data_IF_598840585227
#
_entry.id   IF_598840585227
#
_cell.length_a   1.000
_cell.length_b   1.000
_cell.length_c   1.000
_cell.angle_alpha   90.00
_cell.angle_beta   90.00
_cell.angle_gamma   90.00
#
_symmetry.space_group_name_H-M   'P 1'
#
loop_
_entity.id
_entity.type
_entity.pdbx_description
1 polymer ?
#
# COMPACT_ATOMS: atom_id res chain seq x y z
N UNK A 1 -19.34 5.03 -23.24
CA UNK A 1 -18.20 4.20 -24.36
C UNK A 1 -17.93 5.63 -24.90
N UNK A 2 -18.68 6.17 -26.53
CA UNK A 2 -18.05 7.21 -27.13
C UNK A 2 -17.04 8.27 -26.93
N UNK A 3 -18.06 8.60 -25.85
CA UNK A 3 -17.60 10.14 -24.65
C UNK A 3 -15.77 9.88 -24.23
N UNK A 4 -16.14 8.69 -23.61
CA UNK A 4 -14.85 8.12 -22.65
C UNK A 4 -13.47 7.85 -24.22
N UNK A 5 -14.10 7.43 -25.29
CA UNK A 5 -12.92 7.07 -26.19
C UNK A 5 -12.22 8.55 -26.74
N UNK A 6 -13.38 9.51 -27.07
CA UNK A 6 -13.53 10.86 -27.14
C UNK A 6 -12.15 11.32 -26.38
N UNK A 7 -12.59 11.30 -25.34
CA UNK A 7 -11.53 11.87 -23.91
C UNK A 7 -10.66 11.16 -24.20
N UNK A 8 -9.85 10.24 -24.23
CA UNK A 8 -8.80 9.27 -24.48
C UNK A 8 -7.96 9.21 -25.24
N UNK A 9 -8.88 9.65 -26.65
CA UNK A 9 -8.50 9.85 -28.07
C UNK A 9 -7.78 10.96 -28.20
N UNK A 10 -8.70 12.13 -28.34
CA UNK A 10 -8.89 13.53 -28.63
C UNK A 10 -8.01 14.07 -28.50
N UNK A 11 -7.66 14.14 -26.97
CA UNK A 11 -7.02 15.29 -25.58
C UNK A 11 -7.91 16.89 -25.72
N UNK A 12 -9.01 17.16 -25.79
CA UNK A 12 -10.04 18.13 -25.87
C UNK A 12 -10.13 18.65 -24.08
N UNK A 13 -10.24 17.54 -23.77
CA UNK A 13 -10.28 18.13 -22.17
C UNK A 13 -9.30 17.42 -21.20
N UNK A 14 -8.83 18.29 -19.96
CA UNK A 14 -8.03 17.84 -19.25
C UNK A 14 -8.45 16.75 -18.39
N UNK A 15 -9.93 16.88 -18.11
CA UNK A 15 -10.28 16.09 -17.07
C UNK A 15 -12.04 16.08 -17.42
N UNK A 16 -12.09 14.28 -17.62
CA UNK A 16 -13.78 14.29 -18.05
C UNK A 16 -15.08 13.11 -16.17
N UNK A 17 -15.83 14.09 -16.12
CA UNK A 17 -16.53 13.57 -15.03
C UNK A 17 -18.03 13.11 -15.29
N UNK A 18 -18.18 12.02 -15.11
CA UNK A 18 -19.65 10.95 -15.73
C UNK A 18 -19.92 10.35 -14.38
N UNK A 19 -21.62 10.92 -14.34
CA UNK A 19 -22.52 10.08 -13.77
C UNK A 19 -22.96 8.97 -14.01
N UNK A 20 -23.43 7.91 -13.53
CA UNK A 20 -23.46 6.75 -14.10
C UNK A 20 -24.14 5.75 -13.35
N UNK A 21 -25.77 5.80 -13.22
CA UNK A 21 -26.44 4.95 -12.19
C UNK A 21 -25.64 3.53 -12.11
N UNK A 22 -25.80 2.69 -10.78
CA UNK A 22 -25.35 1.52 -10.69
C UNK A 22 -26.21 0.96 -11.98
N UNK A 23 -25.73 0.01 -12.38
CA UNK A 23 -26.29 -1.00 -13.50
C UNK A 23 -26.19 -0.76 -14.63
N UNK A 24 -25.83 0.78 -15.02
CA UNK A 24 -25.81 0.69 -16.71
C UNK A 24 -24.87 0.35 -17.63
N UNK A 25 -24.13 -0.70 -16.78
CA UNK A 25 -22.58 -1.04 -17.64
C UNK A 25 -21.31 -0.49 -17.84
N UNK A 26 -21.57 0.93 -16.58
CA UNK A 26 -20.45 1.34 -16.40
C UNK A 26 -19.02 1.11 -16.49
N UNK A 27 -18.76 0.10 -15.85
CA UNK A 27 -17.33 -0.87 -16.63
C UNK A 27 -17.47 -1.25 -17.92
N UNK A 28 -17.77 -1.78 -18.96
CA UNK A 28 -17.84 -2.01 -19.84
C UNK A 28 -17.97 -0.12 -20.86
N UNK A 29 -18.29 0.46 -20.15
CA UNK A 29 -18.48 1.66 -20.52
C UNK A 29 -17.12 2.37 -20.82
N UNK A 30 -16.19 2.36 -19.95
CA UNK A 30 -15.02 2.16 -19.77
C UNK A 30 -13.85 1.33 -20.17
N UNK A 31 -14.20 0.04 -20.13
CA UNK A 31 -13.00 -0.81 -20.20
C UNK A 31 -13.24 -1.46 -22.05
N UNK A 32 -14.08 -0.81 -22.59
CA UNK A 32 -14.43 -1.41 -24.24
C UNK A 32 -13.61 -0.16 -24.81
N UNK A 33 -13.08 1.00 -24.55
CA UNK A 33 -12.20 2.15 -24.93
C UNK A 33 -10.78 1.88 -24.53
N UNK A 34 -10.76 1.38 -23.60
CA UNK A 34 -9.23 0.71 -23.49
C UNK A 34 -8.83 -0.51 -24.08
N UNK A 35 -9.50 -1.07 -24.25
CA UNK A 35 -9.05 -2.14 -25.28
C UNK A 35 -8.54 -2.40 -26.35
N UNK A 36 -8.68 -0.25 -26.89
CA UNK A 36 -8.23 0.04 -28.13
C UNK A 36 -7.28 0.62 -27.89
N UNK A 37 -7.24 1.28 -27.02
CA UNK A 37 -6.24 2.23 -26.68
C UNK A 37 -4.94 1.90 -25.72
N UNK A 38 -5.33 1.37 -24.89
CA UNK A 38 -4.51 1.11 -24.12
C UNK A 38 -3.32 -0.17 -24.01
N UNK A 39 -1.93 0.29 -24.19
CA UNK A 39 -0.92 -1.25 -24.11
C UNK A 39 -0.04 -1.53 -22.72
N UNK A 40 0.57 -1.65 -22.80
CA UNK A 40 1.49 -2.17 -21.58
C UNK A 40 2.55 -0.97 -21.28
N UNK A 41 2.97 -0.36 -22.48
CA UNK A 41 3.78 1.16 -22.65
C UNK A 41 3.09 2.64 -22.08
N UNK A 42 1.12 2.11 -22.04
CA UNK A 42 0.75 3.02 -21.77
C UNK A 42 -0.76 2.49 -20.99
N UNK A 43 -0.77 2.02 -19.99
CA UNK A 43 -1.37 1.07 -19.92
C UNK A 43 -2.69 1.93 -18.87
N UNK A 44 -4.08 1.96 -19.23
CA UNK A 44 -5.77 2.47 -18.25
C UNK A 44 -4.70 2.18 -16.66
N UNK A 45 -4.71 2.99 -16.23
CA UNK A 45 -5.00 2.88 -14.57
C UNK A 45 -6.26 2.85 -14.26
N UNK A 46 -7.16 1.87 -13.36
CA UNK A 46 -8.38 2.20 -12.63
C UNK A 46 -8.24 2.25 -11.20
N UNK A 47 -8.41 3.34 -10.65
CA UNK A 47 -8.24 3.31 -9.18
C UNK A 47 -9.78 3.50 -8.31
N UNK A 48 -10.15 2.27 -7.79
CA UNK A 48 -11.39 1.73 -7.21
C UNK A 48 -10.85 1.51 -5.65
N UNK A 49 -12.17 1.48 -4.95
CA UNK A 49 -12.58 1.40 -3.64
C UNK A 49 -12.42 0.54 -2.86
N UNK A 50 -12.93 -0.67 -3.02
CA UNK A 50 -12.76 -2.01 -2.55
C UNK A 50 -12.21 -2.79 -3.25
N UNK A 51 -11.43 -4.29 -2.38
CA UNK A 51 -11.14 -5.41 -3.13
C UNK A 51 -12.57 -6.40 -3.73
N UNK A 52 -13.63 -5.96 -3.15
CA UNK A 52 -14.48 -6.55 -4.12
C UNK A 52 -14.78 -6.23 -5.72
N UNK A 53 -14.58 -4.68 -5.70
CA UNK A 53 -14.85 -3.93 -6.95
C UNK A 53 -13.63 -4.43 -7.73
N UNK A 54 -12.98 -4.59 -7.17
CA UNK A 54 -11.15 -5.09 -7.66
C UNK A 54 -11.58 -6.53 -8.08
N UNK A 55 -12.19 -7.69 -7.74
CA UNK A 55 -12.38 -8.79 -7.72
C UNK A 55 -12.91 -8.97 -8.97
N UNK A 56 -14.34 -8.18 -9.07
CA UNK A 56 -15.33 -7.82 -9.75
C UNK A 56 -14.70 -7.73 -11.43
N UNK A 57 -13.71 -6.73 -11.27
CA UNK A 57 -13.30 -6.43 -12.48
C UNK A 57 -12.41 -7.63 -13.15
N UNK A 58 -11.20 -7.88 -12.15
CA UNK A 58 -10.34 -9.39 -12.50
C UNK A 58 -10.80 -10.37 -13.25
N UNK A 59 -12.00 -11.05 -12.33
CA UNK A 59 -12.36 -12.45 -12.34
C UNK A 59 -13.75 -12.25 -13.32
N UNK A 60 -14.50 -11.23 -13.67
CA UNK A 60 -15.50 -11.17 -14.22
C UNK A 60 -15.67 -10.36 -15.40
N UNK A 61 -15.21 -9.06 -15.45
CA UNK A 61 -15.72 -7.75 -16.05
C UNK A 61 -14.92 -8.10 -17.18
N UNK A 62 -13.65 -7.83 -16.93
CA UNK A 62 -12.29 -8.45 -17.86
C UNK A 62 -12.52 -9.21 -18.89
N UNK A 63 -12.55 -10.81 -17.73
CA UNK A 63 -12.71 -11.60 -19.00
C UNK A 63 -14.04 -12.08 -19.64
N UNK A 64 -15.14 -11.20 -19.19
CA UNK A 64 -16.11 -11.33 -20.35
C UNK A 64 -15.84 -10.54 -21.40
N UNK A 65 -15.43 -9.35 -21.62
CA UNK A 65 -15.07 -8.68 -22.11
C UNK A 65 -13.78 -8.94 -23.26
N UNK A 66 -12.77 -9.73 -22.89
CA UNK A 66 -12.18 -10.87 -23.05
C UNK A 66 -12.62 -11.52 -24.39
N UNK A 67 -14.19 -12.08 -24.38
CA UNK A 67 -14.74 -13.34 -25.09
C UNK A 67 -15.19 -12.27 -26.41
N UNK A 68 -15.09 -10.69 -26.18
CA UNK A 68 -15.88 -10.05 -27.17
C UNK A 68 -14.66 -9.09 -28.10
N UNK A 69 -13.86 -8.94 -27.79
CA UNK A 69 -13.11 -8.33 -28.54
C UNK A 69 -12.06 -9.33 -28.86
N UNK A 70 -10.97 -9.41 -30.31
CA UNK A 70 -9.93 -9.99 -30.90
C UNK A 70 -8.59 -9.77 -30.25
N UNK A 71 -8.14 -8.61 -29.86
CA UNK A 71 -6.83 -8.47 -28.78
C UNK A 71 -7.68 -8.70 -27.04
N UNK A 72 -6.85 -9.57 -26.34
CA UNK A 72 -7.70 -9.45 -25.30
C UNK A 72 -6.53 -8.73 -24.34
N UNK A 73 -7.56 -7.87 -23.40
CA UNK A 73 -6.86 -7.07 -22.10
C UNK A 73 -6.35 -7.63 -21.19
N UNK A 74 -5.08 -7.62 -20.51
CA UNK A 74 -4.36 -8.13 -19.73
C UNK A 74 -4.84 -7.57 -18.39
N UNK A 75 -4.81 -6.95 -17.57
CA UNK A 75 -4.97 -6.81 -16.09
C UNK A 75 -4.45 -7.37 -15.10
N UNK A 76 -3.52 -6.41 -13.90
CA UNK A 76 -3.17 -6.75 -12.94
C UNK A 76 -3.27 -5.62 -11.79
N UNK A 77 -3.49 -6.12 -10.78
CA UNK A 77 -3.98 -5.56 -9.21
C UNK A 77 -2.58 -5.43 -8.77
N UNK A 78 -2.77 -3.96 -8.45
CA UNK A 78 -1.21 -3.75 -8.18
C UNK A 78 -1.80 -3.00 -6.73
N UNK A 79 -0.81 -3.43 -5.58
CA UNK A 79 -0.69 -3.31 -3.85
C UNK A 79 0.50 -2.54 -3.50
N UNK A 80 0.49 -1.95 -2.54
CA UNK A 80 1.68 -1.65 -1.50
C UNK A 80 2.27 -2.60 -1.13
N UNK A 81 3.60 -3.11 -1.27
CA UNK A 81 4.96 -3.63 -0.75
C UNK A 81 4.43 -4.71 0.22
N UNK A 82 3.85 -3.61 1.51
CA UNK A 82 3.48 -4.33 3.08
C UNK A 82 2.22 -5.39 2.75
N UNK A 83 1.53 -5.27 1.19
CA UNK A 83 0.21 -7.01 1.42
C UNK A 83 1.38 -7.68 0.61
N UNK A 84 2.46 -7.94 0.34
CA UNK A 84 2.96 -9.04 -0.37
C UNK A 84 3.82 -9.70 0.71
N UNK A 85 3.97 -10.96 0.89
CA UNK A 85 5.38 -11.84 1.54
C UNK A 85 6.29 -12.18 0.90
N UNK A 86 7.42 -11.22 1.70
CA UNK A 86 8.94 -11.67 1.63
C UNK A 86 9.16 -13.48 2.04
N UNK A 87 9.53 -13.96 1.09
CA UNK A 87 9.90 -15.66 1.07
C UNK A 87 11.32 -15.98 1.90
N UNK A 88 12.17 -14.53 1.91
CA UNK A 88 13.87 -14.89 2.49
C UNK A 88 13.08 -14.32 4.25
N UNK A 89 12.36 -13.31 4.17
CA UNK A 89 12.05 -12.99 5.58
C UNK A 89 10.81 -13.94 6.51
N UNK A 90 10.12 -14.72 5.60
CA UNK A 90 9.34 -15.96 6.73
C UNK A 90 10.19 -16.99 6.93
N UNK A 91 11.15 -17.51 5.62
CA UNK A 91 12.18 -18.24 6.04
C UNK A 91 12.98 -18.13 7.34
N UNK A 92 13.27 -16.60 7.36
CA UNK A 92 14.45 -16.30 8.50
C UNK A 92 13.55 -16.55 9.91
N UNK A 93 11.98 -16.79 9.90
CA UNK A 93 11.13 -16.83 10.87
C UNK A 93 10.97 -17.96 11.87
N UNK A 94 11.25 -19.26 10.52
CA UNK A 94 11.12 -20.40 10.55
C UNK A 94 12.69 -21.13 11.21
N UNK A 95 13.70 -20.51 11.39
CA UNK A 95 14.80 -20.98 11.53
C UNK A 95 15.04 -20.34 13.19
N UNK A 96 14.22 -19.26 13.12
CA UNK A 96 14.19 -18.62 14.79
C UNK A 96 13.16 -18.34 15.01
N UNK A 97 12.39 -19.43 15.27
CA UNK A 97 10.70 -18.87 15.96
C UNK A 97 10.55 -18.66 17.13
N UNK A 98 9.54 -17.83 17.44
CA UNK A 98 9.06 -17.23 18.06
C UNK A 98 7.90 -18.27 19.39
N UNK A 99 8.31 -18.64 20.43
CA UNK A 99 7.53 -19.50 21.92
C UNK A 99 6.27 -19.21 21.78
N UNK A 100 5.52 -19.05 20.46
CA UNK A 100 4.08 -18.20 20.76
C UNK A 100 3.16 -19.23 19.75
N UNK A 101 2.03 -19.64 20.80
CA UNK A 101 1.50 -20.82 19.62
C UNK A 101 0.67 -20.07 18.46
N UNK A 102 0.36 -19.19 18.55
CA UNK A 102 -0.23 -18.28 17.45
C UNK A 102 0.73 -18.39 16.44
N UNK A 103 1.89 -17.52 17.11
CA UNK A 103 2.73 -17.36 15.79
C UNK A 103 3.20 -18.55 14.81
N UNK A 104 3.21 -19.85 15.32
CA UNK A 104 3.22 -20.88 15.12
C UNK A 104 1.88 -21.51 13.96
N UNK A 105 1.10 -21.40 14.49
CA UNK A 105 -0.45 -21.68 13.35
C UNK A 105 -0.74 -21.02 12.66
N UNK A 106 0.23 -19.57 12.52
CA UNK A 106 0.07 -18.41 11.22
C UNK A 106 1.06 -19.24 10.49
N UNK A 107 2.09 -19.20 11.11
CA UNK A 107 3.54 -20.17 10.22
C UNK A 107 2.92 -21.41 8.97
N UNK A 108 2.21 -22.06 9.85
CA UNK A 108 1.81 -23.44 9.79
C UNK A 108 0.72 -22.86 8.37
N UNK A 109 -0.05 -21.98 8.53
CA UNK A 109 -1.11 -21.39 7.87
C UNK A 109 -0.85 -20.65 6.30
N UNK A 110 0.54 -20.02 6.52
CA UNK A 110 1.29 -19.89 5.88
C UNK A 110 2.10 -20.57 5.09
N UNK A 111 2.13 -21.99 5.44
CA UNK A 111 2.99 -22.51 4.75
C UNK A 111 2.33 -23.50 3.78
N UNK A 112 0.86 -23.55 4.11
CA UNK A 112 -0.35 -24.50 3.23
C UNK A 112 -0.74 -23.43 2.24
N UNK A 113 -0.91 -21.79 2.56
CA UNK A 113 -1.20 -21.08 1.36
C UNK A 113 -0.47 -20.69 0.22
N UNK A 114 1.07 -21.16 0.84
CA UNK A 114 2.38 -20.63 -0.31
C UNK A 114 2.10 -21.70 -1.41
N UNK A 115 1.29 -23.09 -1.07
CA UNK A 115 0.88 -24.15 -2.23
C UNK A 115 -0.13 -23.52 -3.02
N UNK A 116 -0.43 -22.35 -3.15
CA UNK A 116 -2.26 -22.36 -3.75
C UNK A 116 -1.73 -21.12 -4.47
N UNK A 117 -1.20 -20.17 -3.54
CA UNK A 117 -1.09 -18.23 -3.92
C UNK A 117 -0.58 -18.64 -5.65
N UNK A 118 -0.72 -17.89 -6.14
CA UNK A 118 0.03 -16.91 -7.38
C UNK A 118 0.78 -15.34 -7.00
N UNK A 119 0.35 -15.03 -6.31
CA UNK A 119 0.33 -13.96 -6.05
C UNK A 119 1.16 -13.67 -4.95
N UNK A 120 1.38 -14.05 -3.73
CA UNK A 120 1.96 -13.55 -2.61
C UNK A 120 0.85 -12.82 -1.68
N UNK A 121 0.37 -12.18 -2.20
CA UNK A 121 -0.89 -11.22 -1.92
C UNK A 121 -1.57 -11.96 -0.23
N UNK A 122 -0.85 -11.36 0.89
CA UNK A 122 -1.24 -11.87 2.22
C UNK A 122 -2.98 -11.58 2.57
N UNK A 123 -4.08 -10.72 2.20
CA UNK A 123 -4.99 -10.39 2.28
C UNK A 123 -5.77 -12.24 1.60
N UNK A 124 -4.87 -12.35 0.94
CA UNK A 124 -5.89 -13.92 0.38
C UNK A 124 -6.10 -14.46 1.30
N UNK A 125 -5.07 -14.98 2.70
CA UNK A 125 -5.15 -15.32 3.63
C UNK A 125 -6.58 -15.44 5.01
N UNK A 126 -7.48 -14.29 4.21
CA UNK A 126 -8.88 -13.82 4.67
C UNK A 126 -8.56 -14.23 6.32
N UNK A 127 -7.37 -13.60 7.13
CA UNK A 127 -7.34 -13.12 8.26
C UNK A 127 -7.81 -12.58 8.72
N UNK A 128 -8.90 -12.57 9.84
CA UNK A 128 -9.38 -11.07 10.72
C UNK A 128 -8.66 -10.52 10.85
N UNK A 129 -7.34 -10.34 11.37
CA UNK A 129 -6.47 -9.17 11.61
C UNK A 129 -5.09 -9.53 11.04
N UNK A 130 -4.09 -9.38 10.54
CA UNK A 130 -3.31 -8.99 9.54
C UNK A 130 -2.37 -8.31 10.74
N UNK A 131 -2.65 -7.51 12.01
CA UNK A 131 -1.93 -6.34 12.95
C UNK A 131 -0.84 -7.60 13.61
N UNK A 132 -0.97 -8.84 13.64
CA UNK A 132 -0.07 -9.87 14.11
C UNK A 132 1.57 -9.49 13.92
N UNK A 133 2.41 -9.68 14.99
CA UNK A 133 3.85 -9.41 14.77
C UNK A 133 4.16 -10.31 13.38
N UNK A 134 4.27 -11.81 13.35
CA UNK A 134 4.65 -12.02 12.30
C UNK A 134 4.14 -11.42 10.59
N UNK A 135 3.50 -10.87 10.82
CA UNK A 135 3.17 -10.35 9.36
C UNK A 135 3.76 -9.02 9.06
N UNK A 136 3.96 -8.33 10.34
CA UNK A 136 5.35 -7.15 9.91
C UNK A 136 6.48 -7.93 9.41
N UNK A 137 6.92 -9.04 10.32
CA UNK A 137 8.36 -9.64 10.40
C UNK A 137 8.17 -9.64 8.58
N UNK A 138 7.19 -10.83 7.64
CA UNK A 138 7.40 -11.18 7.13
C UNK A 138 7.30 -10.47 5.10
N UNK A 139 6.51 -8.94 5.45
CA UNK A 139 6.21 -8.17 4.13
C UNK A 139 7.20 -7.79 3.85
N UNK A 140 7.49 -7.78 2.21
CA UNK A 140 8.16 -7.05 1.73
C UNK A 140 8.70 -5.50 2.06
N UNK A 141 9.71 -5.44 1.67
CA UNK A 141 10.30 -3.87 1.72
C UNK A 141 10.66 -3.22 0.70
N UNK A 142 10.50 -3.78 -0.35
CA UNK A 142 10.56 -2.94 -1.90
C UNK A 142 11.52 -4.00 -2.09
N UNK A 143 11.53 -3.88 -3.64
CA UNK A 143 12.39 -4.35 -4.94
C UNK A 143 13.62 -4.00 -4.88
N UNK A 144 14.54 -2.84 -4.40
CA UNK A 144 15.65 -2.48 -3.99
C UNK A 144 16.49 -3.24 -2.74
N UNK A 145 15.34 -4.03 -2.44
CA UNK A 145 15.99 -5.03 -0.91
C UNK A 145 16.16 -6.15 -1.43
N UNK A 146 15.67 -6.56 -2.81
CA UNK A 146 15.69 -8.12 -3.37
C UNK A 146 17.35 -8.16 -3.75
N UNK A 147 18.14 -9.56 -3.42
CA UNK A 147 19.55 -9.65 -4.06
C UNK A 147 19.45 -11.05 -5.55
N UNK A 148 19.85 -10.52 -6.32
CA UNK A 148 19.86 -12.10 -7.20
C UNK A 148 20.64 -12.97 -6.63
N UNK A 149 21.54 -13.42 -5.50
CA UNK A 149 22.07 -14.15 -5.05
C UNK A 149 20.81 -14.87 -3.90
N UNK A 150 19.92 -14.75 -3.71
CA UNK A 150 18.86 -14.59 -2.45
C UNK A 150 18.21 -16.05 -2.79
N UNK A 151 18.67 -17.28 -1.95
CA UNK A 151 17.72 -18.32 -2.54
C UNK A 151 16.52 -18.70 -2.84
N UNK A 152 15.62 -17.39 -2.97
CA UNK A 152 14.27 -17.31 -3.23
C UNK A 152 14.03 -15.95 -4.20
N UNK A 153 15.03 -15.47 -5.09
CA UNK A 153 14.99 -14.34 -5.89
C UNK A 153 14.05 -14.64 -7.18
N UNK A 154 13.91 -15.96 -7.73
CA UNK A 154 13.24 -16.04 -8.95
C UNK A 154 11.78 -16.33 -8.76
N UNK A 155 11.37 -17.00 -7.44
CA UNK A 155 10.39 -16.78 -6.98
C UNK A 155 9.32 -15.60 -6.42
N UNK A 156 10.22 -14.87 -6.26
CA UNK A 156 9.63 -13.87 -5.52
C UNK A 156 8.23 -12.81 -6.37
N UNK A 157 7.67 -12.81 -5.32
CA UNK A 157 5.89 -12.37 -5.85
C UNK A 157 6.10 -10.72 -6.57
N UNK A 158 6.96 -10.01 -5.42
CA UNK A 158 7.04 -8.44 -5.96
C UNK A 158 7.38 -8.45 -7.08
N UNK A 159 8.19 -9.46 -7.47
CA UNK A 159 9.65 -9.42 -8.61
C UNK A 159 8.68 -9.48 -9.74
N UNK A 160 7.73 -10.72 -9.40
CA UNK A 160 6.57 -10.86 -10.16
C UNK A 160 5.51 -10.37 -10.54
N UNK A 161 5.01 -9.74 -9.35
CA UNK A 161 4.27 -8.40 -9.90
C UNK A 161 4.78 -7.25 -10.80
N UNK A 162 6.04 -7.06 -10.48
CA UNK A 162 6.56 -5.79 -11.95
C UNK A 162 6.81 -6.35 -13.08
N UNK A 163 6.71 -7.72 -13.27
CA UNK A 163 6.93 -8.53 -14.67
C UNK A 163 5.68 -8.58 -15.21
N UNK A 164 4.41 -9.10 -14.61
CA UNK A 164 3.15 -8.83 -15.11
C UNK A 164 2.33 -7.44 -15.03
N UNK A 165 2.61 -6.26 -14.50
CA UNK A 165 2.87 -5.12 -14.74
C UNK A 165 3.16 -4.68 -15.84
N UNK A 166 4.47 -4.95 -16.45
CA UNK A 166 5.08 -4.57 -17.39
C UNK A 166 4.50 -5.28 -18.75
N UNK A 167 3.33 -6.01 -18.69
CA UNK A 167 3.16 -7.15 -19.76
C UNK A 167 1.51 -6.32 -19.42
N UNK A 168 0.80 -5.78 -18.67
CA UNK A 168 -0.64 -5.44 -18.79
C UNK A 168 -0.87 -4.42 -18.80
N UNK A 169 -2.35 -3.74 -19.96
CA UNK A 169 -2.62 -2.90 -20.44
C UNK A 169 -3.68 -2.67 -19.96
N UNK A 170 -3.70 -3.07 -18.15
CA UNK A 170 -4.63 -2.58 -17.21
C UNK A 170 -4.05 -2.67 -15.90
N UNK A 171 -3.73 -1.57 -15.36
CA UNK A 171 -3.29 -1.73 -14.16
C UNK A 171 -4.12 -1.08 -13.07
N UNK A 172 -5.15 -2.10 -12.06
CA UNK A 172 -6.11 -1.81 -11.13
C UNK A 172 -5.16 -1.61 -9.63
N UNK A 173 -5.52 -0.62 -8.74
CA UNK A 173 -5.03 0.20 -7.58
C UNK A 173 -6.36 0.28 -7.02
N UNK A 174 -6.23 0.93 -5.75
CA UNK A 174 -6.89 1.43 -4.58
C UNK A 174 -6.64 2.87 -4.80
N UNK A 175 -7.67 3.79 -4.48
CA UNK A 175 -7.16 5.31 -4.27
C UNK A 175 -6.13 5.91 -3.15
N UNK A 176 -6.21 4.56 -1.81
CA UNK A 176 -5.28 5.35 -1.55
C UNK A 176 -3.77 5.35 -1.86
N UNK A 177 -3.60 3.65 -2.71
CA UNK A 177 -2.08 3.75 -3.35
C UNK A 177 -2.11 4.83 -4.53
N UNK A 178 -3.18 5.53 -5.18
CA UNK A 178 -3.26 6.34 -6.12
C UNK A 178 -2.54 7.91 -5.10
N UNK A 179 -3.37 8.17 -4.29
CA UNK A 179 -2.58 9.36 -3.06
C UNK A 179 -1.74 9.40 -3.18
N UNK A 180 -1.26 8.00 -2.73
CA UNK A 180 0.63 7.49 -2.33
C UNK A 180 1.68 7.88 -3.41
N UNK A 181 0.78 7.50 -4.91
CA UNK A 181 1.33 7.49 -5.89
C UNK A 181 1.99 8.70 -6.22
N UNK A 182 1.42 9.79 -6.05
CA UNK A 182 1.57 11.26 -6.38
C UNK A 182 2.69 11.78 -5.58
N UNK A 183 2.75 11.48 -4.36
CA UNK A 183 3.59 11.69 -3.29
C UNK A 183 5.03 11.02 -3.52
N UNK A 184 5.34 9.77 -4.24
CA UNK A 184 6.56 9.41 -4.44
C UNK A 184 7.70 10.33 -5.48
N UNK A 185 9.25 9.92 -4.78
CA UNK A 185 9.51 10.43 -5.72
C UNK A 185 10.06 9.53 -6.57
N UNK A 186 9.86 8.54 -6.51
CA UNK A 186 10.35 7.57 -7.77
C UNK A 186 8.57 6.60 -7.66
N UNK A 187 8.23 6.87 -8.72
CA UNK A 187 6.46 6.23 -9.10
C UNK A 187 7.29 4.59 -9.52
N UNK A 188 6.06 3.73 -9.22
CA UNK A 188 5.46 2.43 -8.53
C UNK A 188 4.87 2.03 -10.13
N UNK A 189 4.13 3.11 -10.53
CA UNK A 189 3.34 2.56 -12.09
C UNK A 189 3.55 3.17 -13.11
N UNK A 190 4.10 2.51 -14.18
CA UNK A 190 4.50 3.28 -15.35
C UNK A 190 3.61 4.86 -15.76
N UNK A 191 4.35 5.74 -16.65
CA UNK A 191 4.11 6.73 -16.49
C UNK A 191 2.31 6.11 -17.82
N UNK A 192 1.20 7.08 -17.35
CA UNK A 192 0.11 6.76 -18.45
C UNK A 192 -0.33 7.85 -18.44
N UNK A 193 -1.34 8.24 -19.67
CA UNK A 193 -2.25 8.90 -20.02
C UNK A 193 -3.32 9.03 -19.79
N UNK A 194 -3.76 7.59 -19.17
CA UNK A 194 -5.06 6.75 -19.05
C UNK A 194 -5.23 7.09 -17.46
N UNK A 195 -6.12 7.31 -16.61
CA UNK A 195 -6.24 7.45 -15.28
C UNK A 195 -7.72 7.40 -15.65
N UNK A 196 -8.77 6.85 -14.56
CA UNK A 196 -10.14 6.06 -14.61
C UNK A 196 -10.25 6.26 -12.90
N UNK A 197 -10.98 7.05 -12.19
CA UNK A 197 -11.30 6.98 -10.96
C UNK A 197 -12.61 6.72 -10.81
N UNK A 198 -13.04 5.11 -10.43
CA UNK A 198 -14.08 4.74 -10.50
C UNK A 198 -14.59 4.83 -9.07
N UNK A 199 -15.58 5.48 -8.39
CA UNK A 199 -16.91 5.48 -7.16
C UNK A 199 -15.80 6.44 -6.29
N UNK A 200 -15.45 7.69 -7.72
CA UNK A 200 -14.63 8.81 -7.40
C UNK A 200 -14.94 9.98 -6.19
N UNK A 201 -16.42 9.90 -5.76
CA UNK A 201 -17.27 10.82 -4.75
C UNK A 201 -16.11 10.20 -3.28
N UNK A 202 -15.27 9.02 -3.03
CA UNK A 202 -14.37 8.80 -1.83
C UNK A 202 -13.18 9.18 -2.03
N UNK A 203 -12.66 9.32 -2.90
CA UNK A 203 -11.27 9.83 -3.27
C UNK A 203 -10.95 11.24 -2.54
N UNK A 204 -11.79 12.51 -2.25
CA UNK A 204 -11.39 13.32 -1.67
C UNK A 204 -11.12 12.59 0.53
N UNK A 205 -12.02 11.95 0.96
CA UNK A 205 -11.70 11.18 2.68
C UNK A 205 -10.75 10.58 1.98
N UNK A 206 -9.53 9.53 1.11
CA UNK A 206 -9.01 8.74 1.51
C UNK A 206 -7.72 9.50 1.02
N UNK A 207 -7.98 11.00 0.39
CA UNK A 207 -6.64 11.72 -0.08
C UNK A 207 -6.29 12.46 1.41
N UNK A 208 -7.22 12.96 2.13
CA UNK A 208 -7.25 13.54 3.24
C UNK A 208 -6.58 12.81 4.20
N UNK A 209 -7.03 11.17 4.15
CA UNK A 209 -6.72 10.35 5.13
C UNK A 209 -5.15 9.89 5.21
N UNK A 210 -4.69 10.09 3.76
CA UNK A 210 -3.56 9.79 3.18
C UNK A 210 -2.28 10.63 3.41
N UNK A 211 -2.56 12.00 3.39
CA UNK A 211 -1.92 13.33 3.85
C UNK A 211 -1.40 13.15 4.99
N UNK A 212 -2.14 13.17 6.05
CA UNK A 212 -2.36 12.65 7.47
C UNK A 212 -0.77 12.18 7.66
N UNK A 213 0.06 12.86 8.17
CA UNK A 213 1.30 12.56 9.14
C UNK A 213 1.02 12.14 10.06
N UNK A 214 1.14 10.80 10.41
CA UNK A 214 1.19 10.85 12.39
C UNK A 214 2.52 10.31 12.91
N UNK A 215 2.89 10.21 14.21
CA UNK A 215 3.97 9.84 14.79
C UNK A 215 3.20 9.41 16.12
N UNK A 216 3.07 8.15 16.32
CA UNK A 216 2.75 7.23 17.50
C UNK A 216 3.61 7.52 18.33
N UNK A 217 3.82 8.45 18.63
CA UNK A 217 5.35 8.18 20.10
C UNK A 217 5.30 7.36 21.23
N UNK A 218 4.43 6.91 21.60
CA UNK A 218 4.36 5.51 22.89
C UNK A 218 4.79 4.32 22.05
N UNK A 219 4.44 3.74 20.27
CA UNK A 219 4.85 2.93 19.64
C UNK A 219 6.87 2.97 19.72
N UNK A 220 7.07 4.72 19.36
CA UNK A 220 8.02 4.95 19.06
C UNK A 220 9.00 4.16 20.33
N UNK A 221 8.83 4.59 21.21
CA UNK A 221 9.19 4.54 22.90
C UNK A 221 9.54 3.36 23.36
N UNK A 222 8.26 2.16 22.75
CA UNK A 222 8.35 0.96 23.04
C UNK A 222 9.17 0.25 22.37
N UNK A 223 9.31 0.54 21.01
CA UNK A 223 10.20 -0.02 20.15
C UNK A 223 11.89 0.41 20.49
N UNK A 224 12.07 1.79 20.61
CA UNK A 224 13.30 1.95 21.24
C UNK A 224 13.99 1.17 22.30
N UNK A 225 12.74 1.43 23.71
CA UNK A 225 13.37 0.43 24.75
C UNK A 225 13.36 -1.09 24.30
N UNK A 226 12.67 -1.73 23.53
CA UNK A 226 12.59 -3.18 23.23
C UNK A 226 14.29 -3.13 22.32
N UNK A 227 14.65 -2.23 22.13
CA UNK A 227 16.34 -2.36 21.37
C UNK A 227 17.55 -2.48 22.31
N UNK A 228 16.73 -1.91 23.65
CA UNK A 228 18.00 -2.13 24.78
C UNK A 228 18.03 -3.23 25.61
N UNK A 229 17.16 -3.46 25.53
CA UNK A 229 16.32 -5.20 26.64
C UNK A 229 17.80 -6.08 26.51
N UNK A 230 18.35 -6.92 27.35
CA UNK A 230 19.39 -7.95 27.30
C UNK A 230 19.32 -8.59 25.97
N UNK A 231 20.48 -8.88 25.39
CA UNK A 231 20.70 -9.45 24.21
C UNK A 231 19.87 -9.27 23.34
N UNK A 232 19.30 -7.81 23.07
CA UNK A 232 18.58 -7.38 21.95
C UNK A 232 19.44 -6.51 20.69
N UNK A 233 18.75 -6.00 19.79
CA UNK A 233 19.35 -5.32 18.45
C UNK A 233 20.66 -4.57 18.80
N UNK A 234 20.55 -3.53 19.85
CA UNK A 234 22.22 -3.17 20.61
C UNK A 234 23.07 -3.50 21.11
N UNK A 235 22.50 -4.53 22.00
CA UNK A 235 23.98 -5.60 22.31
C UNK A 235 24.43 -6.11 21.08
N UNK A 236 23.61 -7.27 19.93
CA UNK A 236 24.09 -7.52 18.97
C UNK A 236 24.85 -6.81 18.05
N UNK A 237 24.77 -5.27 17.80
CA UNK A 237 25.62 -4.47 17.33
C UNK A 237 26.79 -4.18 17.77
N UNK A 238 27.07 -3.86 18.88
CA UNK A 238 27.82 -3.42 19.73
C UNK A 238 28.99 -4.35 19.70
N UNK A 239 28.37 -6.06 19.53
CA UNK A 239 29.21 -7.37 19.64
C UNK A 239 29.83 -7.40 18.74
N UNK A 240 29.23 -6.66 17.21
CA UNK A 240 29.44 -6.80 16.01
C UNK A 240 30.51 -5.88 15.91
N UNK A 241 30.35 -4.63 16.35
CA UNK A 241 31.33 -3.29 16.29
C UNK A 241 32.79 -3.32 17.33
N UNK A 242 32.73 -4.44 17.97
CA UNK A 242 33.88 -4.54 19.13
C UNK A 242 35.00 -4.22 19.14
N UNK A 243 35.91 -4.37 17.09
CA UNK A 243 36.88 -4.01 16.83
C UNK A 243 37.07 -3.06 16.71
N UNK A 244 36.26 -2.39 16.66
CA UNK A 244 36.05 -0.64 15.53
C UNK A 244 35.83 0.11 16.86
N UNK A 245 36.72 0.83 17.50
CA UNK A 245 36.66 2.04 18.58
C UNK A 245 35.62 3.11 18.19
N UNK A 246 35.31 3.68 16.57
CA UNK A 246 35.23 4.77 16.66
C UNK A 246 33.61 4.53 16.13
N UNK A 247 33.65 3.49 15.56
CA UNK A 247 31.86 2.87 15.01
C UNK A 247 31.62 2.67 16.30
N UNK A 248 32.01 2.06 17.50
CA UNK A 248 31.57 2.09 18.75
C UNK A 248 30.91 2.87 19.36
N UNK A 249 31.49 4.45 19.39
CA UNK A 249 31.72 5.54 19.68
C UNK A 249 30.56 6.09 19.14
N UNK A 250 30.86 6.44 17.91
CA UNK A 250 29.32 6.97 17.32
C UNK A 250 28.01 6.14 17.17
N UNK A 251 28.00 5.05 17.47
CA UNK A 251 26.89 3.89 18.17
C UNK A 251 26.57 4.20 19.51
N UNK A 252 27.38 4.44 20.43
CA UNK A 252 27.08 5.00 21.99
C UNK A 252 26.10 6.19 21.52
N UNK A 253 26.92 7.34 20.81
CA UNK A 253 26.10 8.73 21.02
C UNK A 253 24.99 8.29 20.29
N UNK A 254 24.50 7.60 19.32
CA UNK A 254 23.48 7.83 18.96
C UNK A 254 22.08 6.78 19.59
N UNK A 255 22.44 6.02 20.88
CA UNK A 255 21.37 5.37 21.66
C UNK A 255 21.25 6.16 22.80
N UNK A 256 22.34 7.03 23.18
CA UNK A 256 21.98 8.36 24.41
C UNK A 256 21.18 9.42 23.53
N UNK A 257 21.79 9.79 22.35
CA UNK A 257 20.40 10.72 21.79
C UNK A 257 19.29 10.25 21.77
N UNK A 258 19.08 8.60 20.63
CA UNK A 258 17.56 8.16 20.48
C UNK A 258 16.46 8.79 22.09
N UNK A 259 17.51 7.82 23.14
CA UNK A 259 17.24 8.42 24.10
C UNK A 259 16.62 9.63 25.04
N UNK A 260 17.60 10.93 25.12
CA UNK A 260 17.13 12.09 25.23
C UNK A 260 15.82 12.10 24.12
N UNK A 261 15.87 11.87 22.96
CA UNK A 261 14.85 12.34 22.35
C UNK A 261 13.38 12.13 22.60
N UNK A 262 13.52 10.59 23.67
CA UNK A 262 12.45 10.30 24.29
C UNK A 262 11.74 11.29 25.09
N UNK A 263 12.61 11.14 26.13
CA UNK A 263 12.90 12.18 26.90
C UNK A 263 12.18 13.39 27.07
N UNK A 264 13.03 13.84 25.99
CA UNK A 264 12.29 15.27 25.52
C UNK A 264 11.05 15.45 24.81
N UNK A 265 10.33 14.49 24.42
CA UNK A 265 9.15 14.58 23.64
C UNK A 265 8.63 14.21 25.01
N UNK A 266 8.53 13.42 26.03
CA UNK A 266 7.91 12.72 26.96
C UNK A 266 7.60 14.87 27.87
N UNK A 267 8.80 15.26 28.50
CA UNK A 267 9.17 16.87 28.70
C UNK A 267 7.54 17.64 28.12
N UNK A 268 7.97 17.88 26.53
CA UNK A 268 7.48 18.61 25.40
C UNK A 268 5.80 18.24 25.57
N UNK A 269 5.27 16.89 25.64
CA UNK A 269 3.73 16.65 25.49
C UNK A 269 3.23 17.69 27.31
N UNK A 270 4.33 16.87 28.18
CA UNK A 270 3.78 17.56 29.21
C UNK A 270 3.38 18.64 29.61
N UNK A 271 4.38 19.57 29.15
CA UNK A 271 3.90 21.09 28.88
C UNK A 271 3.11 21.81 27.83
N UNK A 272 3.03 20.76 26.63
CA UNK A 272 2.08 21.34 25.69
C UNK A 272 0.72 21.06 26.63
N UNK A 273 0.18 19.52 27.20
CA UNK A 273 -1.05 19.59 27.57
C UNK A 273 -1.38 20.57 28.87
N UNK A 274 -0.18 20.40 29.30
CA UNK A 274 -0.47 21.54 30.83
C UNK A 274 -1.07 22.87 30.17
N UNK A 275 -0.51 23.73 29.11
CA UNK A 275 -0.92 24.83 28.56
C UNK A 275 -1.90 24.73 27.38
N UNK A 276 -2.01 23.64 27.03
CA UNK A 276 -3.32 23.44 26.27
C UNK A 276 -3.94 22.10 26.57
N UNK A 277 -4.70 21.93 27.32
CA UNK A 277 -5.15 20.82 27.83
C UNK A 277 -6.63 20.38 26.42
N UNK A 278 -5.96 19.22 26.37
CA UNK A 278 -7.12 18.55 25.14
C UNK A 278 -8.34 19.18 25.78
N UNK A 279 -9.43 19.82 24.18
CA UNK A 279 -10.44 20.42 24.84
C UNK A 279 -10.92 18.72 24.21
N UNK A 280 -12.39 18.56 24.56
CA UNK A 280 -12.87 16.65 24.37
C UNK A 280 -13.14 17.17 22.64
N UNK A 281 -12.52 16.30 22.10
CA UNK A 281 -12.55 15.73 20.28
C UNK A 281 -13.46 16.55 20.07
N UNK A 282 -13.20 17.79 18.97
CA UNK A 282 -14.46 18.05 17.93
C UNK A 282 -14.14 16.56 16.85
N UNK A 283 -15.09 16.25 17.24
CA UNK A 283 -15.49 15.00 16.53
C UNK A 283 -16.59 15.92 15.55
N UNK A 284 -15.84 16.30 14.53
CA UNK A 284 -16.64 16.57 13.38
C UNK A 284 -17.51 15.41 12.75
N UNK A 285 -18.78 15.33 13.26
CA UNK A 285 -19.99 14.86 12.91
C UNK A 285 -19.40 14.67 11.30
N UNK A 286 -20.62 13.47 10.97
CA UNK A 286 -20.03 14.19 9.25
C UNK A 286 -21.41 14.69 8.86
N UNK A 287 -22.25 15.04 9.26
CA UNK A 287 -23.21 16.51 8.85
C UNK A 287 -22.39 17.82 8.75
N UNK A 288 -20.96 17.98 9.87
CA UNK A 288 -20.94 19.07 9.86
C UNK A 288 -19.53 19.28 8.45
N UNK A 289 -19.12 18.28 8.23
CA UNK A 289 -17.91 18.31 7.16
C UNK A 289 -18.89 18.61 5.94
N UNK A 290 -20.20 18.29 5.41
CA UNK A 290 -20.90 18.85 4.56
C UNK A 290 -21.33 19.66 4.07
N UNK A 291 -21.11 21.00 5.27
CA UNK A 291 -21.20 22.12 4.82
C UNK A 291 -20.14 23.23 4.45
N UNK A 292 -19.20 22.48 4.51
CA UNK A 292 -17.48 22.41 3.65
C UNK A 292 -17.91 22.54 2.45
N UNK A 293 -18.92 22.61 1.32
CA UNK A 293 -18.82 22.08 -0.18
C UNK A 293 -18.57 23.19 -0.99
N UNK A 294 -17.37 22.85 -1.41
CA UNK A 294 -17.21 23.33 -2.52
C UNK A 294 -18.45 24.06 -3.39
N UNK A 295 -18.17 25.27 -3.84
CA UNK A 295 -19.05 25.91 -4.64
C UNK A 295 -19.40 25.60 -5.93
N UNK A 296 -20.49 24.47 -5.87
CA UNK A 296 -20.67 24.01 -7.85
C UNK A 296 -21.79 24.59 -8.35
N UNK A 297 -21.51 25.50 -9.14
CA UNK A 297 -21.99 26.28 -10.34
C UNK A 297 -22.71 25.08 -10.80
N UNK A 298 -23.65 25.03 -10.91
CA UNK A 298 -24.92 24.69 -11.50
C UNK A 298 -24.74 25.76 -12.74
N UNK A 299 -24.76 25.27 -13.95
CA UNK A 299 -25.45 26.53 -15.26
C UNK A 299 -26.77 25.82 -15.60
N UNK A 300 -27.51 26.03 -15.90
CA UNK A 300 -28.84 25.71 -16.37
C UNK A 300 -28.70 25.91 -17.89
#
# INVERSE_FOLDING_TARGET
MNTVFRHFAENEEKNLLIEASTGMGKTIGYLLPAAFLATPENPLIISTVSILLQHQLIDQDIPLLNRLIDQPLYATVVKSKSHYIDLQRFKATLESPVQQKQYALYQMGILVWLTQTTTGDLDELNLIRLDHLLFQEITHRGINYLSEKQPFYQEDFLWHLQQRMAQSNILIINHAFLAQETQRSQPLLPESRYLLIDEAHHLPETMEKVSQNYLDTSAFQRKVQQFHEDEQLFDQIEAMLKNDTESLRLFSLYQEELQAIIDGQEDLFFEWFTDWPLQEEVILQVEQRQNLSLTVVKKH
#
